data_IF_948383439814
#
_entry.id   IF_948383439814
#
_cell.length_a   1.000
_cell.length_b   1.000
_cell.length_c   1.000
_cell.angle_alpha   90.00
_cell.angle_beta   90.00
_cell.angle_gamma   90.00
#
_symmetry.space_group_name_H-M   'P 1'
#
loop_
_entity.id
_entity.type
_entity.pdbx_description
1 polymer ?
#
# COMPACT_ATOMS: atom_id res chain seq x y z
N UNK A 1 7.49 5.61 18.54
CA UNK A 1 6.28 6.73 17.92
C UNK A 1 5.73 7.23 18.81
N UNK A 2 4.69 8.12 18.66
CA UNK A 2 3.60 8.37 19.89
C UNK A 2 2.63 7.38 18.92
N UNK A 3 1.84 6.38 19.17
CA UNK A 3 0.29 5.90 18.18
C UNK A 3 -0.47 6.86 18.17
N UNK A 4 0.10 6.86 16.82
CA UNK A 4 -1.29 8.34 16.12
C UNK A 4 -2.48 7.47 15.32
N UNK A 5 -3.52 8.03 15.65
CA UNK A 5 -4.63 8.08 15.25
C UNK A 5 -4.75 7.99 13.98
N UNK A 6 -4.77 7.36 12.81
CA UNK A 6 -5.32 7.38 10.97
C UNK A 6 -6.98 7.72 11.24
N UNK A 7 -7.33 9.11 10.62
CA UNK A 7 -8.70 8.90 10.55
C UNK A 7 -9.02 8.97 9.19
N UNK A 8 -9.68 7.69 8.64
CA UNK A 8 -10.44 7.80 7.42
C UNK A 8 -11.91 7.85 7.63
N UNK A 9 -12.96 9.12 7.12
CA UNK A 9 -13.88 9.17 6.76
C UNK A 9 -14.67 8.52 7.72
N UNK A 10 -15.25 7.64 7.62
CA UNK A 10 -15.94 6.71 8.82
C UNK A 10 -15.39 6.68 9.54
N UNK A 11 -14.02 6.31 9.65
CA UNK A 11 -13.40 5.23 10.64
C UNK A 11 -12.56 6.10 11.27
N UNK A 12 -12.10 5.94 12.36
CA UNK A 12 -10.45 5.75 13.17
C UNK A 12 -10.03 4.44 13.31
N UNK A 13 -8.61 4.88 13.09
CA UNK A 13 -7.51 3.43 13.38
C UNK A 13 -6.61 4.56 14.42
N UNK A 14 -6.05 2.73 15.09
CA UNK A 14 -4.47 2.74 16.07
C UNK A 14 -4.18 1.66 15.86
N UNK A 15 -3.10 1.73 15.26
CA UNK A 15 -2.06 0.61 15.28
C UNK A 15 -2.14 -0.29 16.49
N UNK A 16 -2.18 0.48 17.53
CA UNK A 16 -1.80 -0.33 18.95
C UNK A 16 -3.15 -1.08 19.41
N UNK A 17 -3.98 -0.71 18.73
CA UNK A 17 -5.51 -1.67 18.80
C UNK A 17 -5.23 -2.25 17.60
N UNK A 18 -5.00 -2.62 16.68
CA UNK A 18 -4.75 -4.15 16.02
C UNK A 18 -4.46 -5.35 16.20
N UNK A 19 -4.44 -5.86 15.58
CA UNK A 19 -4.36 -7.93 15.56
C UNK A 19 -2.58 -7.18 14.65
N UNK A 20 -1.23 -7.67 15.26
CA UNK A 20 -0.38 -7.41 14.35
C UNK A 20 -0.16 -9.02 13.70
N UNK A 21 0.13 -9.53 12.71
CA UNK A 21 -0.42 -10.83 11.97
C UNK A 21 1.30 -10.82 11.19
N UNK A 22 1.84 -10.04 11.09
CA UNK A 22 3.34 -9.97 10.77
C UNK A 22 4.28 -9.09 11.19
N UNK A 23 5.56 -8.96 11.44
CA UNK A 23 6.41 -7.64 11.62
C UNK A 23 7.77 -8.43 10.82
N UNK A 24 8.58 -7.90 10.38
CA UNK A 24 9.50 -8.19 9.31
C UNK A 24 10.45 -6.65 10.04
N UNK A 25 11.27 -7.12 10.95
CA UNK A 25 12.34 -6.49 11.36
C UNK A 25 13.85 -7.13 10.69
N UNK A 26 13.52 -8.12 10.44
CA UNK A 26 14.14 -9.14 9.36
C UNK A 26 13.39 -10.24 8.18
N UNK A 27 13.91 -9.79 6.88
CA UNK A 27 13.43 -10.22 5.70
C UNK A 27 14.40 -11.54 5.66
N UNK A 28 13.60 -12.22 5.20
CA UNK A 28 14.22 -13.83 4.60
C UNK A 28 14.03 -14.08 3.16
N UNK A 29 14.93 -13.89 2.36
CA UNK A 29 14.70 -14.40 1.40
C UNK A 29 14.16 -15.25 0.75
N UNK A 30 13.43 -16.30 1.67
CA UNK A 30 12.78 -17.69 1.14
C UNK A 30 11.42 -17.73 1.14
N UNK A 31 10.82 -16.29 2.35
CA UNK A 31 9.46 -16.24 2.16
C UNK A 31 8.68 -15.07 1.12
N UNK A 32 9.50 -14.83 0.13
CA UNK A 32 9.24 -13.74 -0.45
C UNK A 32 9.62 -14.59 -2.37
N UNK A 33 8.59 -14.18 -3.35
CA UNK A 33 8.67 -14.66 -4.37
C UNK A 33 8.59 -13.41 -5.08
N UNK A 34 9.53 -13.42 -6.52
CA UNK A 34 9.42 -12.07 -7.39
C UNK A 34 8.03 -13.16 -8.41
N UNK A 35 7.39 -11.93 -8.80
CA UNK A 35 6.15 -12.63 -9.74
C UNK A 35 6.07 -11.99 -10.84
N UNK A 36 6.30 -11.28 -11.24
CA UNK A 36 5.95 -10.78 -12.71
C UNK A 36 7.62 -9.83 -12.99
N UNK A 37 8.24 -10.33 -14.37
CA UNK A 37 9.17 -9.26 -14.64
C UNK A 37 10.79 -9.84 -13.82
N UNK A 38 11.65 -9.61 -14.26
CA UNK A 38 12.99 -10.13 -13.32
C UNK A 38 13.64 -8.78 -12.90
N UNK A 39 13.27 -8.09 -12.75
CA UNK A 39 14.10 -6.90 -12.00
C UNK A 39 14.65 -7.34 -11.04
N UNK A 40 15.89 -6.79 -10.65
CA UNK A 40 17.27 -7.43 -9.68
C UNK A 40 16.19 -7.21 -8.37
N UNK A 41 15.41 -7.78 -7.23
CA UNK A 41 15.25 -7.75 -6.28
C UNK A 41 16.40 -8.13 -5.35
N UNK A 42 16.88 -7.74 -4.02
CA UNK A 42 17.50 -7.88 -3.06
C UNK A 42 16.95 -8.21 -1.74
N UNK A 43 17.03 -8.56 -1.45
CA UNK A 43 15.86 -9.46 0.44
C UNK A 43 17.45 -9.49 1.09
N UNK A 44 17.25 -8.40 2.09
CA UNK A 44 18.13 -8.15 2.70
C UNK A 44 17.69 -8.22 4.40
N UNK A 45 18.71 -8.77 5.45
CA UNK A 45 18.14 -8.35 6.73
C UNK A 45 17.51 -6.65 6.62
N UNK A 46 16.45 -6.38 7.11
CA UNK A 46 16.06 -5.25 7.11
C UNK A 46 15.94 -4.48 5.82
N UNK A 47 15.71 -5.02 4.88
CA UNK A 47 15.16 -4.49 4.03
C UNK A 47 14.97 -5.17 2.69
N UNK A 48 14.22 -4.50 2.06
CA UNK A 48 14.04 -5.46 0.41
C UNK A 48 13.95 -3.93 -0.57
N UNK A 49 15.14 -4.54 -1.50
CA UNK A 49 15.61 -3.46 -2.87
C UNK A 49 15.30 -3.76 -4.16
N UNK A 50 14.40 -3.14 -4.68
CA UNK A 50 13.83 -3.25 -6.12
C UNK A 50 14.55 -2.67 -7.06
N UNK A 51 14.88 -2.83 -8.03
CA UNK A 51 15.41 -2.18 -9.63
C UNK A 51 16.92 -1.61 -9.53
N UNK A 52 17.27 -0.95 -10.18
CA UNK A 52 18.79 -0.59 -10.08
C UNK A 52 19.18 0.57 -10.59
N UNK A 53 20.08 1.63 -10.34
CA UNK A 53 20.26 2.85 -11.24
C UNK A 53 20.41 2.97 -12.66
N UNK A 54 21.03 1.78 -13.20
CA UNK A 54 20.93 2.01 -15.04
C UNK A 54 20.06 1.33 -15.93
N UNK A 55 19.20 0.55 -15.56
CA UNK A 55 17.99 -0.14 -16.49
C UNK A 55 16.59 0.06 -15.82
N UNK A 56 15.62 0.58 -16.68
CA UNK A 56 14.22 0.56 -16.35
C UNK A 56 13.34 -0.86 -16.03
N UNK A 57 12.91 -0.73 -14.88
CA UNK A 57 12.77 -2.31 -14.43
C UNK A 57 11.13 -2.02 -14.28
N UNK A 58 10.66 -3.43 -14.50
CA UNK A 58 9.53 -3.47 -13.64
C UNK A 58 8.95 -4.82 -13.39
N UNK A 59 8.47 -4.96 -11.56
CA UNK A 59 8.52 -6.50 -11.08
C UNK A 59 8.13 -5.92 -9.70
N UNK A 60 7.47 -7.09 -9.41
CA UNK A 60 6.53 -7.38 -8.46
C UNK A 60 7.30 -8.30 -7.43
N UNK A 61 7.56 -8.00 -6.01
CA UNK A 61 7.91 -8.81 -5.55
C UNK A 61 6.62 -9.37 -4.27
N UNK A 62 6.17 -10.79 -3.56
CA UNK A 62 4.90 -10.62 -2.96
C UNK A 62 5.58 -11.77 -1.86
N UNK A 63 5.15 -11.28 -0.41
CA UNK A 63 5.26 -12.33 0.54
C UNK A 63 4.70 -14.03 0.25
N UNK A 64 5.02 -15.14 0.81
CA UNK A 64 4.68 -16.15 0.12
C UNK A 64 3.05 -17.03 0.88
N UNK A 65 3.17 -16.03 2.15
CA UNK A 65 1.75 -16.52 3.16
C UNK A 65 0.53 -15.37 2.78
N UNK A 66 -0.71 -15.90 2.03
CA UNK A 66 -1.64 -14.77 1.99
C UNK A 66 -2.41 -15.00 3.25
N UNK A 67 -2.91 -13.66 3.55
CA UNK A 67 -3.70 -12.64 4.75
C UNK A 67 -5.82 -13.12 4.25
N UNK A 68 -6.38 -13.51 5.23
CA UNK A 68 -7.78 -13.25 4.84
C UNK A 68 -7.98 -12.50 5.58
N UNK A 69 -9.45 -11.26 4.65
CA UNK A 69 -9.89 -10.42 5.04
C UNK A 69 -9.23 -8.70 5.05
N UNK A 70 -9.21 -8.09 5.56
CA UNK A 70 -8.77 -6.47 5.97
C UNK A 70 -6.87 -6.75 6.14
N UNK A 71 -6.66 -6.18 5.30
CA UNK A 71 -5.09 -6.20 5.67
C UNK A 71 -4.77 -4.29 6.14
N UNK A 72 -3.77 -4.29 7.01
CA UNK A 72 -3.36 -3.03 6.84
C UNK A 72 -1.47 -2.73 6.95
N UNK A 73 -0.94 -2.29 6.38
CA UNK A 73 0.24 -2.51 5.94
C UNK A 73 0.66 -1.11 6.53
N UNK A 74 1.90 -1.44 7.65
CA UNK A 74 2.79 -0.20 7.89
C UNK A 74 4.21 -0.75 7.59
N UNK A 75 4.87 0.61 6.63
CA UNK A 75 6.26 0.16 6.32
C UNK A 75 7.15 1.47 5.84
N UNK A 76 7.98 1.71 5.94
CA UNK A 76 8.66 2.69 5.19
C UNK A 76 9.62 2.65 3.73
N UNK A 77 9.87 3.43 3.32
CA UNK A 77 10.37 3.36 2.31
C UNK A 77 10.47 5.13 1.28
N UNK A 78 11.74 4.49 0.75
CA UNK A 78 12.57 5.17 -0.31
C UNK A 78 12.80 5.19 -1.05
N UNK A 79 12.82 6.33 -2.74
CA UNK A 79 13.04 6.55 -3.89
C UNK A 79 14.67 6.46 -3.35
N UNK A 80 15.61 5.98 -4.55
CA UNK A 80 17.38 5.60 -4.27
C UNK A 80 17.35 6.57 -5.57
N UNK A 81 17.79 7.22 -5.46
CA UNK A 81 19.19 8.08 -6.89
C UNK A 81 19.48 7.23 -7.57
N UNK A 82 19.72 7.64 -8.74
CA UNK A 82 19.53 8.63 -9.54
C UNK A 82 17.72 8.29 -10.07
N UNK A 83 17.05 7.51 -9.51
CA UNK A 83 15.33 7.65 -9.77
C UNK A 83 14.55 8.42 -9.04
N UNK A 84 13.55 9.17 -9.48
CA UNK A 84 12.92 10.26 -8.79
C UNK A 84 11.54 10.08 -8.47
N UNK A 85 11.47 8.34 -8.97
CA UNK A 85 9.47 8.32 -8.93
C UNK A 85 9.43 6.57 -8.28
N UNK A 86 8.70 6.30 -7.68
CA UNK A 86 7.83 5.46 -8.08
C UNK A 86 7.95 4.30 -6.33
N UNK A 87 7.06 4.11 -5.80
CA UNK A 87 7.27 3.80 -4.58
C UNK A 87 6.24 2.91 -4.70
N UNK A 88 5.94 1.40 -4.86
CA UNK A 88 4.93 0.74 -5.28
C UNK A 88 4.34 -0.59 -4.29
N UNK A 89 3.54 -0.70 -3.56
CA UNK A 89 3.02 -1.47 -3.33
C UNK A 89 1.51 -2.40 -2.97
N UNK A 90 1.65 -3.68 -3.02
CA UNK A 90 -0.03 -4.35 -2.98
C UNK A 90 -0.49 -4.49 -1.70
N UNK A 91 -1.86 -4.90 -1.32
CA UNK A 91 -2.77 -5.27 -0.88
C UNK A 91 -3.87 -5.91 -1.24
N UNK A 92 -4.55 -7.00 -0.61
CA UNK A 92 -5.61 -8.03 -0.77
C UNK A 92 -5.50 -8.34 -1.84
N UNK A 93 -3.86 -8.44 -2.64
CA UNK A 93 -3.80 -8.72 -4.51
C UNK A 93 -4.33 -10.51 -4.45
N UNK A 94 -4.73 -10.99 -5.59
CA UNK A 94 -5.14 -12.58 -5.43
C UNK A 94 -4.73 -12.50 -7.12
N UNK A 95 -4.20 -13.92 -7.26
CA UNK A 95 -3.25 -14.21 -8.47
C UNK A 95 -4.32 -14.86 -9.53
N UNK A 96 -3.85 -15.50 -10.44
CA UNK A 96 -5.10 -16.30 -11.24
C UNK A 96 -5.81 -15.97 -12.52
N UNK A 97 -5.32 -14.84 -12.85
CA UNK A 97 -5.77 -13.33 -13.72
C UNK A 97 -5.20 -13.58 -15.20
N UNK A 98 -5.55 -13.46 -16.22
CA UNK A 98 -4.88 -13.21 -17.46
C UNK A 98 -5.53 -12.13 -18.54
N UNK A 99 -4.37 -11.41 -19.19
CA UNK A 99 -3.12 -11.85 -19.70
C UNK A 99 -2.41 -11.34 -18.02
N UNK A 100 -2.82 -10.58 -17.50
CA UNK A 100 -1.98 -10.25 -16.15
C UNK A 100 -2.48 -11.12 -14.78
N UNK A 101 -1.08 -11.27 -14.24
CA UNK A 101 -1.16 -12.86 -13.71
C UNK A 101 -2.36 -12.18 -12.23
N UNK A 102 -3.06 -10.83 -12.04
CA UNK A 102 -3.86 -10.83 -10.97
C UNK A 102 -5.29 -11.08 -11.33
N UNK A 103 -6.08 -11.49 -10.35
CA UNK A 103 -7.60 -11.35 -10.55
C UNK A 103 -8.29 -10.18 -9.80
N UNK A 104 -7.85 -9.48 -9.09
CA UNK A 104 -8.05 -8.71 -7.73
C UNK A 104 -7.26 -8.19 -7.01
N UNK A 105 -7.66 -7.00 -6.59
CA UNK A 105 -6.47 -6.38 -5.65
C UNK A 105 -6.34 -4.99 -5.90
N UNK A 106 -5.28 -4.31 -5.02
CA UNK A 106 -5.25 -2.78 -5.07
C UNK A 106 -3.80 -2.54 -4.65
N UNK A 107 -3.21 -1.69 -5.78
CA UNK A 107 -2.09 -1.09 -5.46
C UNK A 107 -2.26 0.30 -5.35
N UNK A 108 -1.16 1.07 -4.08
CA UNK A 108 -0.88 2.40 -4.16
C UNK A 108 0.24 2.66 -4.32
N UNK A 109 0.48 3.66 -4.91
CA UNK A 109 1.62 4.59 -5.40
C UNK A 109 1.69 5.81 -4.87
N UNK A 110 3.21 6.15 -4.53
CA UNK A 110 4.02 7.31 -4.31
C UNK A 110 4.93 7.91 -5.41
N UNK A 111 4.78 8.98 -6.21
CA UNK A 111 5.60 9.76 -7.15
C UNK A 111 5.11 8.76 -8.54
N UNK A 112 4.46 7.67 -8.42
CA UNK A 112 4.17 7.50 -9.97
C UNK A 112 3.11 8.19 -10.92
N UNK A 113 2.14 7.80 -11.96
CA UNK A 113 1.33 8.39 -12.56
C UNK A 113 0.87 9.91 -12.74
N UNK A 114 0.97 9.84 -13.48
CA UNK A 114 0.00 11.73 -14.16
C UNK A 114 0.97 12.22 -13.42
N UNK A 115 2.25 12.54 -13.29
CA UNK A 115 3.45 13.55 -13.46
C UNK A 115 3.34 13.41 -11.70
N UNK A 116 4.15 12.46 -11.46
CA UNK A 116 4.97 11.83 -9.84
C UNK A 116 3.56 12.44 -8.85
N UNK A 117 1.92 11.78 -9.22
CA UNK A 117 1.45 11.88 -8.14
C UNK A 117 1.16 10.67 -6.96
N UNK A 118 0.42 10.60 -6.21
CA UNK A 118 0.14 9.42 -5.22
C UNK A 118 -1.23 8.69 -5.97
N UNK A 119 -1.40 7.61 -5.62
CA UNK A 119 -2.23 6.80 -6.56
C UNK A 119 -2.93 5.71 -5.74
N UNK A 120 -4.17 5.34 -6.05
CA UNK A 120 -4.61 3.91 -5.61
C UNK A 120 -5.22 3.62 -7.12
N UNK A 121 -5.04 2.32 -7.04
CA UNK A 121 -5.12 1.36 -8.59
C UNK A 121 -6.02 -0.06 -7.88
N UNK A 122 -7.23 0.00 -9.06
CA UNK A 122 -7.80 -1.57 -8.76
C UNK A 122 -7.31 -2.52 -9.42
N UNK A 123 -7.23 -3.94 -9.71
CA UNK A 123 -6.92 -4.76 -10.29
C UNK A 123 -7.70 -5.46 -11.09
N UNK A 124 -7.53 -6.10 -11.72
CA UNK A 124 -6.65 -6.39 -12.80
C UNK A 124 -6.52 -5.46 -13.23
N UNK A 125 -7.12 -5.00 -13.84
CA UNK A 125 -7.22 -3.67 -15.05
C UNK A 125 -6.11 -2.36 -14.19
N UNK A 126 -6.03 -1.87 -13.08
CA UNK A 126 -5.25 -0.95 -13.46
C UNK A 126 -5.78 0.46 -13.10
N UNK A 127 -6.92 -0.33 -12.68
CA UNK A 127 -8.20 1.05 -12.79
C UNK A 127 -7.48 2.25 -12.23
N UNK A 128 -7.14 3.48 -12.02
CA UNK A 128 -7.05 4.74 -11.16
C UNK A 128 -8.41 5.06 -10.53
N UNK A 129 -8.53 4.57 -9.06
CA UNK A 129 -9.19 4.81 -7.99
C UNK A 129 -9.35 6.03 -7.43
N UNK A 130 -8.21 6.39 -6.77
CA UNK A 130 -7.94 7.79 -5.69
C UNK A 130 -6.39 8.02 -6.56
N UNK A 131 -6.53 9.42 -6.91
CA UNK A 131 -5.62 10.44 -7.23
C UNK A 131 -4.75 11.67 -5.95
N UNK A 132 -4.21 11.71 -5.64
CA UNK A 132 -3.35 13.01 -4.57
C UNK A 132 -2.66 14.08 -5.68
N UNK A 133 -3.21 14.74 -6.35
CA UNK A 133 -2.63 15.88 -7.27
C UNK A 133 -1.15 16.42 -6.96
N UNK A 134 -1.39 17.01 -5.43
CA UNK A 134 -0.57 17.37 -4.45
C UNK A 134 0.66 16.93 -3.78
N UNK A 135 0.73 15.70 -3.89
CA UNK A 135 1.45 14.74 -3.00
C UNK A 135 2.71 14.49 -4.21
N UNK A 136 4.05 14.96 -3.63
CA UNK A 136 5.39 14.57 -4.24
C UNK A 136 6.31 14.13 -3.81
N UNK A 137 7.28 13.09 -4.18
CA UNK A 137 8.12 12.69 -4.07
C UNK A 137 9.20 13.00 -4.12
N UNK A 138 10.45 12.78 -2.82
CA UNK A 138 11.77 13.37 -2.67
C UNK A 138 12.64 11.97 -2.82
N UNK A 139 13.44 11.88 -4.31
CA UNK A 139 14.35 10.91 -3.75
C UNK A 139 15.70 10.91 -2.88
N UNK A 140 15.76 9.89 -2.11
CA UNK A 140 16.85 9.89 -0.81
C UNK A 140 15.72 9.93 0.53
N UNK A 141 14.82 10.76 0.22
CA UNK A 141 13.56 11.01 1.82
C UNK A 141 12.90 9.37 1.83
N UNK A 142 13.24 9.07 3.26
CA UNK A 142 12.56 8.05 3.56
C UNK A 142 10.73 8.24 4.03
N UNK A 143 9.74 8.00 3.73
CA UNK A 143 8.45 8.09 3.68
C UNK A 143 8.08 7.09 4.67
N UNK A 144 7.45 7.54 5.60
CA UNK A 144 6.45 6.30 6.91
C UNK A 144 5.13 6.13 6.28
N UNK A 145 4.75 4.83 5.50
CA UNK A 145 3.42 4.95 4.76
C UNK A 145 2.17 3.76 5.82
N UNK A 146 1.58 4.11 6.00
CA UNK A 146 0.46 3.62 6.50
C UNK A 146 -0.76 3.49 5.34
N UNK A 147 -1.13 2.25 5.29
CA UNK A 147 -2.06 1.68 3.45
C UNK A 147 -2.85 0.35 4.10
N UNK A 148 -4.16 0.33 3.32
CA UNK A 148 -4.96 -0.70 3.57
C UNK A 148 -6.12 -0.58 3.06
N UNK A 149 -7.02 -1.80 3.80
CA UNK A 149 -8.36 -1.78 3.47
C UNK A 149 -9.00 -1.52 5.11
N UNK A 150 -10.01 -0.93 5.16
CA UNK A 150 -11.26 -0.57 6.21
C UNK A 150 -12.69 -1.30 5.36
N UNK A 151 -12.87 -2.50 5.00
CA UNK A 151 -13.84 -3.10 4.36
C UNK A 151 -13.93 -2.47 3.19
N UNK A 152 -14.90 -1.38 2.99
CA UNK A 152 -15.43 -0.64 1.42
C UNK A 152 -14.12 0.48 1.57
N UNK A 153 -13.51 0.52 2.58
CA UNK A 153 -12.51 1.95 2.56
C UNK A 153 -11.19 1.60 2.50
N UNK A 154 -10.88 2.25 1.21
CA UNK A 154 -9.03 2.07 1.06
C UNK A 154 -8.53 3.68 1.22
N UNK A 155 -7.12 3.61 1.61
CA UNK A 155 -6.50 4.78 2.11
C UNK A 155 -4.85 4.59 2.23
N UNK A 156 -4.42 6.03 1.61
CA UNK A 156 -3.15 5.74 2.15
C UNK A 156 -2.56 7.21 3.07
N UNK A 157 -2.06 7.09 4.01
CA UNK A 157 -1.14 7.72 5.42
C UNK A 157 -0.10 8.21 5.52
N UNK A 158 1.00 9.08 4.89
CA UNK A 158 1.90 9.45 4.62
C UNK A 158 2.65 10.19 6.02
N UNK A 159 3.69 10.23 6.65
CA UNK A 159 3.92 10.55 8.00
C UNK A 159 3.13 10.88 8.63
N UNK A 160 1.98 10.08 9.12
CA UNK A 160 0.82 10.26 10.17
C UNK A 160 0.06 11.01 9.35
N UNK A 161 -0.33 11.32 8.17
CA UNK A 161 -1.68 12.01 7.23
C UNK A 161 -2.28 11.12 6.55
N UNK A 162 -3.77 11.54 6.40
CA UNK A 162 -3.90 10.94 5.05
C UNK A 162 -3.70 11.30 3.92
N UNK A 163 -3.36 11.17 3.32
CA UNK A 163 -2.70 11.34 1.73
C UNK A 163 -4.03 11.59 0.90
N UNK A 164 -4.90 10.18 0.89
CA UNK A 164 -5.96 9.81 -0.18
C UNK A 164 -6.57 8.58 0.50
N UNK A 165 -7.69 8.36 0.05
CA UNK A 165 -9.16 7.81 0.70
C UNK A 165 -9.92 7.65 -0.76
N UNK A 166 -10.46 6.00 -0.99
CA UNK A 166 -10.67 5.94 -2.17
C UNK A 166 -12.21 4.62 -1.33
N UNK A 167 -13.75 4.63 -1.51
CA UNK A 167 -14.50 3.75 -1.37
C UNK A 167 -14.93 2.94 -2.31
N UNK A 168 -14.33 1.48 -2.12
CA UNK A 168 -14.63 0.67 -3.26
C UNK A 168 -16.38 0.07 -3.02
N UNK A 169 -17.33 0.20 -4.11
CA UNK A 169 -18.81 -0.54 -3.85
C UNK A 169 -18.30 -1.85 -4.22
N UNK A 170 -17.38 -2.28 -4.64
CA UNK A 170 -17.16 -3.53 -5.55
C UNK A 170 -15.60 -4.35 -4.83
N UNK A 171 -15.69 -4.15 -3.63
CA UNK A 171 -14.71 -4.63 -3.12
C UNK A 171 -14.49 -6.21 -3.35
N UNK A 172 -13.02 -7.22 -3.30
CA UNK A 172 -12.90 -8.32 -3.67
C UNK A 172 -13.53 -9.22 -2.18
N UNK A 173 -14.01 -10.49 -2.48
CA UNK A 173 -14.68 -11.00 -1.56
C UNK A 173 -13.56 -11.45 -0.24
N UNK A 174 -13.98 -10.77 0.60
CA UNK A 174 -13.13 -10.99 2.03
C UNK A 174 -12.53 -11.93 2.62
N UNK A 175 -13.64 -13.17 2.34
CA UNK A 175 -13.55 -14.99 2.58
C UNK A 175 -12.27 -15.38 1.94
N UNK A 176 -11.76 -15.08 0.81
CA UNK A 176 -10.37 -15.76 0.18
C UNK A 176 -9.71 -14.56 0.72
N UNK A 177 -8.29 -15.36 0.51
CA UNK A 177 -6.95 -14.62 1.08
C UNK A 177 -6.49 -13.78 0.01
N UNK A 178 -6.01 -12.66 0.43
CA UNK A 178 -4.81 -11.99 -0.72
C UNK A 178 -3.56 -12.10 -0.13
N UNK A 179 -2.69 -11.60 -0.86
CA UNK A 179 -1.43 -11.47 -0.48
C UNK A 179 -1.25 -9.99 -1.02
N UNK A 180 0.24 -9.33 -0.56
CA UNK A 180 0.77 -8.50 -0.05
C UNK A 180 1.88 -8.30 -0.71
N UNK A 181 2.68 -7.20 -1.23
CA UNK A 181 3.80 -7.29 -1.07
C UNK A 181 4.42 -5.75 -2.05
N UNK A 182 5.30 -5.71 -2.61
CA UNK A 182 6.20 -4.50 -3.24
C UNK A 182 6.09 -4.47 -4.92
N UNK A 183 6.62 -3.53 -5.20
CA UNK A 183 6.86 -2.91 -6.87
C UNK A 183 7.49 -1.78 -7.18
N UNK A 184 7.76 -2.19 -8.47
CA UNK A 184 8.61 -1.01 -8.99
C UNK A 184 8.28 -0.69 -10.58
N UNK A 185 8.08 0.43 -10.97
CA UNK A 185 7.96 0.78 -12.46
C UNK A 185 8.93 1.67 -12.76
N UNK A 186 10.08 1.08 -13.58
CA UNK A 186 11.07 1.97 -14.01
C UNK A 186 11.24 3.08 -13.41
N UNK A 187 12.21 2.23 -11.60
CA UNK A 187 12.37 3.11 -10.56
C UNK A 187 13.66 2.27 -9.64
N UNK A 188 14.18 2.64 -9.08
CA UNK A 188 14.75 2.19 -7.73
C UNK A 188 14.32 2.81 -6.64
N UNK A 189 13.83 1.10 -5.78
CA UNK A 189 13.04 1.84 -4.71
C UNK A 189 13.74 0.86 -3.24
N UNK A 190 13.67 1.27 -2.16
CA UNK A 190 14.06 0.66 -0.76
C UNK A 190 12.73 0.57 -0.18
N UNK A 191 12.40 -0.75 0.54
CA UNK A 191 11.92 -1.13 1.50
C UNK A 191 12.13 -1.73 2.70
N UNK A 192 11.87 -0.81 4.37
CA UNK A 192 12.24 -1.33 5.47
C UNK A 192 10.70 -1.47 6.63
N UNK A 193 11.42 -2.18 7.59
CA UNK A 193 10.72 -1.79 8.62
C UNK A 193 8.70 -2.85 8.71
N UNK A 194 8.27 -3.66 7.73
CA UNK A 194 7.09 -3.97 6.81
C UNK A 194 6.85 -4.50 8.50
N UNK A 195 5.41 -3.99 9.01
CA UNK A 195 4.69 -4.84 9.46
C UNK A 195 3.10 -4.77 9.25
N UNK A 196 2.54 -6.04 9.19
CA UNK A 196 0.70 -6.26 8.45
C UNK A 196 -0.14 -6.56 9.66
N UNK A 197 -1.28 -5.50 9.41
CA UNK A 197 -2.18 -6.11 10.72
C UNK A 197 -3.06 -6.37 10.18
N UNK A 198 -4.16 -6.81 11.07
CA UNK A 198 -5.39 -6.98 10.82
C UNK A 198 -6.21 -5.91 11.53
N UNK A 199 -7.15 -4.57 10.70
CA UNK A 199 -7.20 -3.88 11.06
C UNK A 199 -8.38 -3.71 12.37
N UNK A 200 -8.62 -3.23 13.45
CA UNK A 200 -9.58 -3.21 14.30
C UNK A 200 -10.41 -1.64 14.17
N UNK A 201 -11.16 -1.28 13.07
CA UNK A 201 -11.55 0.23 13.49
C UNK A 201 -12.08 0.63 13.94
N UNK A 202 -12.31 1.87 14.80
CA UNK A 202 -13.83 2.47 15.14
C UNK A 202 -14.49 3.20 14.41
N UNK A 203 -15.35 2.97 14.17
CA UNK A 203 -16.77 3.60 13.57
C UNK A 203 -16.27 5.30 14.07
N UNK A 204 -16.53 6.16 13.58
CA UNK A 204 -16.96 7.53 13.91
C UNK A 204 -17.87 8.24 13.20
N UNK A 205 -18.81 9.03 13.87
CA UNK A 205 -19.74 9.29 13.40
C UNK A 205 -19.87 10.65 12.43
N UNK A 206 -19.78 11.16 11.01
CA UNK A 206 -19.78 12.24 10.29
C UNK A 206 -20.35 13.22 10.67
N UNK A 207 -19.27 14.11 11.37
CA UNK A 207 -19.37 15.41 11.88
C UNK A 207 -20.36 16.27 10.75
N UNK A 208 -21.75 16.38 10.83
CA UNK A 208 -22.39 17.10 9.78
C UNK A 208 -22.08 18.56 10.58
N UNK A 209 -21.63 19.85 9.41
CA UNK A 209 -21.32 21.34 9.30
C UNK A 209 -22.65 21.44 10.40
N UNK A 210 -22.60 22.41 11.41
CA UNK A 210 -23.29 23.08 12.10
C UNK A 210 -24.11 23.62 10.98
N UNK A 211 -25.84 23.37 11.05
CA UNK A 211 -26.56 24.11 10.71
C UNK A 211 -26.91 23.56 9.57
N UNK A 212 -25.90 22.23 9.26
CA UNK A 212 -26.85 20.88 8.42
C UNK A 212 -27.92 20.33 8.45
N UNK A 213 -29.43 20.60 8.91
CA UNK A 213 -30.56 19.82 8.68
C UNK A 213 -30.49 18.32 7.86
N UNK A 214 -29.87 17.79 8.57
CA UNK A 214 -30.27 15.85 7.43
C UNK A 214 -31.37 15.61 7.97
N UNK A 215 -32.43 15.97 7.18
CA UNK A 215 -33.98 15.32 7.02
C UNK A 215 -33.94 14.08 7.91
N UNK A 216 -34.72 14.44 8.65
CA UNK A 216 -35.44 12.65 9.29
C UNK A 216 -36.11 12.04 8.31
#
# INVERSE_FOLDING_TARGET
>A
MKDKEIIVIGNSLRLSECELLHSFETFDPAQWSIVKHTPKWTVEPGRIVGGGPDEPHHGQIFFNEPVKGDVVLEFDARILPPSYHDIVWFWNTRFGGSPEPWSAGYLGCLGGWYADMAGIEKLPDYKASAIAPSFRTEPGRWYHIVSGSLGFEHFIAVDGKLVMYFADAAVPDPSKPGYFGFGIFESHAEFARLKVYRPHPTPRPLAYLPGSKVGR
#
